data_IF_916358806746
#
_entry.id   IF_916358806746
#
_cell.length_a   1.000
_cell.length_b   1.000
_cell.length_c   1.000
_cell.angle_alpha   90.00
_cell.angle_beta   90.00
_cell.angle_gamma   90.00
#
_symmetry.space_group_name_H-M   'P 1'
#
loop_
_entity.id
_entity.type
_entity.pdbx_description
1 polymer ?
#
# COMPACT_ATOMS: atom_id res chain seq x y z
N UNK A 1 22.05 24.74 8.20
CA UNK A 1 22.46 23.90 10.07
C UNK A 1 22.36 25.12 10.61
N UNK A 2 21.05 24.71 11.43
CA UNK A 2 20.27 25.24 12.75
C UNK A 2 21.25 26.66 13.44
N UNK A 3 20.12 27.40 13.34
CA UNK A 3 20.75 28.76 14.57
C UNK A 3 20.51 28.21 15.95
N UNK A 4 21.55 27.54 16.41
CA UNK A 4 21.75 27.35 17.78
C UNK A 4 22.08 28.42 18.57
N UNK A 5 21.70 29.08 19.09
CA UNK A 5 21.31 30.67 20.14
C UNK A 5 22.60 30.96 20.65
N UNK A 6 23.46 31.98 20.42
CA UNK A 6 24.56 32.26 21.21
C UNK A 6 24.79 32.46 22.64
N UNK A 7 23.78 31.61 23.14
CA UNK A 7 23.80 31.92 24.46
C UNK A 7 23.30 29.79 24.98
N UNK A 8 24.69 29.33 24.79
CA UNK A 8 24.26 27.52 25.19
C UNK A 8 25.53 27.65 26.69
N UNK A 9 24.22 27.10 27.50
CA UNK A 9 25.22 26.86 28.62
C UNK A 9 26.50 25.85 28.30
N UNK A 10 27.70 26.69 29.26
CA UNK A 10 28.71 26.03 29.20
C UNK A 10 28.57 24.42 29.72
N UNK A 11 27.94 24.11 30.72
CA UNK A 11 27.77 23.00 31.33
C UNK A 11 27.14 21.74 29.33
N UNK A 12 25.93 22.53 29.09
CA UNK A 12 25.29 22.15 28.31
C UNK A 12 26.41 21.35 26.94
N UNK A 13 27.46 22.31 26.74
CA UNK A 13 28.31 22.10 25.55
C UNK A 13 29.54 20.83 26.30
N UNK A 14 29.72 20.98 27.29
CA UNK A 14 30.21 19.53 27.95
C UNK A 14 30.09 18.17 27.74
N UNK A 15 28.60 18.56 28.13
CA UNK A 15 27.51 16.83 27.99
C UNK A 15 27.18 16.86 26.99
N UNK A 16 27.38 17.33 25.71
CA UNK A 16 26.64 17.14 24.25
C UNK A 16 27.43 16.08 23.77
N UNK A 17 28.80 15.62 23.25
CA UNK A 17 29.56 14.89 22.95
C UNK A 17 28.68 13.31 23.76
N UNK A 18 28.76 13.61 25.36
CA UNK A 18 28.81 11.81 26.36
C UNK A 18 27.00 11.51 25.92
N UNK A 19 26.03 12.93 25.66
CA UNK A 19 24.94 12.58 25.62
C UNK A 19 24.59 11.87 24.45
N UNK A 20 25.36 12.65 23.47
CA UNK A 20 25.23 12.04 21.74
C UNK A 20 25.49 10.86 21.74
N UNK A 21 26.41 10.33 22.31
CA UNK A 21 27.16 8.88 22.12
C UNK A 21 26.10 7.77 22.97
N UNK A 22 25.34 8.51 23.73
CA UNK A 22 24.46 7.70 24.63
C UNK A 22 23.11 7.54 23.89
N UNK A 23 22.75 8.83 22.78
CA UNK A 23 21.68 8.88 22.69
C UNK A 23 21.48 7.96 21.72
N UNK A 24 22.71 7.56 20.31
CA UNK A 24 22.82 6.86 19.70
C UNK A 24 22.65 5.26 19.86
N UNK A 25 23.44 5.07 20.79
CA UNK A 25 23.34 3.94 20.84
C UNK A 25 21.82 2.95 21.59
N UNK A 26 21.10 4.11 22.24
CA UNK A 26 19.97 4.06 22.71
C UNK A 26 18.86 4.03 21.41
N UNK A 27 19.10 4.94 20.32
CA UNK A 27 18.42 4.84 19.04
C UNK A 27 18.79 3.19 17.70
N UNK A 28 20.07 2.60 18.48
CA UNK A 28 20.59 1.75 17.63
C UNK A 28 19.73 0.47 18.25
N UNK A 29 19.71 0.23 19.48
CA UNK A 29 19.04 -0.89 20.36
C UNK A 29 17.78 -0.79 20.10
N UNK A 30 16.71 0.47 19.85
CA UNK A 30 15.16 0.59 20.28
C UNK A 30 15.17 -0.11 18.48
N UNK A 31 15.71 0.58 17.32
CA UNK A 31 15.72 0.22 15.84
C UNK A 31 15.80 -1.22 15.71
N UNK A 32 16.97 -1.95 16.62
CA UNK A 32 17.10 -3.14 16.56
C UNK A 32 15.72 -4.18 17.14
N UNK A 33 14.92 -4.09 18.04
CA UNK A 33 14.19 -4.29 18.51
C UNK A 33 12.50 -3.53 17.71
N UNK A 34 12.49 -2.52 16.68
CA UNK A 34 11.46 -2.40 16.24
C UNK A 34 11.49 -3.53 15.24
N UNK A 35 10.17 -4.54 15.19
CA UNK A 35 9.71 -5.42 14.07
C UNK A 35 10.20 -4.36 12.71
N UNK A 36 10.92 -4.68 11.67
CA UNK A 36 11.07 -4.43 10.58
C UNK A 36 9.36 -4.23 10.06
N UNK A 37 9.56 -3.30 9.57
CA UNK A 37 8.31 -2.71 8.38
C UNK A 37 7.82 -3.71 7.63
N UNK A 38 7.36 -4.77 7.66
CA UNK A 38 6.58 -5.14 6.24
C UNK A 38 5.78 -4.90 5.79
N UNK A 39 6.55 -4.43 4.41
CA UNK A 39 5.50 -3.97 3.44
C UNK A 39 4.06 -4.25 3.31
N UNK A 40 3.00 -3.81 3.89
CA UNK A 40 1.44 -4.18 4.47
C UNK A 40 0.87 -4.00 3.27
N UNK A 41 1.30 -2.99 2.16
CA UNK A 41 0.31 -2.60 1.05
C UNK A 41 0.12 -3.09 -0.14
N UNK A 42 1.26 -3.50 -0.71
CA UNK A 42 1.82 -4.19 -1.99
C UNK A 42 1.15 -5.31 -2.36
N UNK A 43 0.84 -6.40 -1.15
CA UNK A 43 0.08 -7.49 -0.97
C UNK A 43 -1.32 -7.43 -1.31
N UNK A 44 -1.77 -6.50 -0.55
CA UNK A 44 -3.63 -6.48 -0.43
C UNK A 44 -3.80 -5.77 -1.57
N UNK A 45 -3.07 -4.84 -2.55
CA UNK A 45 -3.45 -4.08 -3.56
C UNK A 45 -3.42 -5.32 -4.51
N UNK A 46 -2.43 -5.93 -4.72
CA UNK A 46 -2.30 -6.95 -5.96
C UNK A 46 -3.60 -8.10 -5.61
N UNK A 47 -4.14 -8.67 -4.25
CA UNK A 47 -5.00 -9.54 -4.30
C UNK A 47 -6.48 -9.04 -4.14
N UNK A 48 -6.96 -8.02 -4.39
CA UNK A 48 -7.94 -7.02 -4.18
C UNK A 48 -8.03 -7.02 -5.78
N UNK A 49 -6.90 -6.21 -6.71
CA UNK A 49 -7.44 -6.23 -7.94
C UNK A 49 -7.05 -7.88 -8.68
N UNK A 50 -6.26 -9.27 -8.69
CA UNK A 50 -6.36 -10.13 -9.02
C UNK A 50 -7.90 -10.55 -8.76
N UNK A 51 -8.04 -10.27 -7.63
CA UNK A 51 -9.65 -10.86 -7.44
C UNK A 51 -10.85 -10.42 -8.08
N UNK A 52 -10.85 -8.73 -8.35
CA UNK A 52 -11.80 -8.51 -9.56
C UNK A 52 -10.92 -8.64 -10.96
N UNK A 53 -10.08 -8.93 -11.28
CA UNK A 53 -9.80 -9.63 -12.57
C UNK A 53 -10.29 -11.47 -12.58
N UNK A 54 -10.18 -12.14 -11.45
CA UNK A 54 -10.55 -13.45 -11.68
C UNK A 54 -12.60 -13.05 -11.94
N UNK A 55 -13.02 -12.05 -11.23
CA UNK A 55 -14.96 -11.89 -11.41
C UNK A 55 -14.90 -11.37 -13.36
N UNK A 56 -14.12 -10.64 -13.46
CA UNK A 56 -14.02 -10.41 -14.66
C UNK A 56 -13.96 -12.11 -15.87
N UNK A 57 -12.87 -12.20 -15.75
CA UNK A 57 -12.85 -13.67 -16.30
C UNK A 57 -13.69 -14.65 -16.52
N UNK A 58 -14.40 -15.07 -15.42
CA UNK A 58 -16.26 -15.82 -14.88
C UNK A 58 -16.89 -15.15 -15.82
N UNK A 59 -16.97 -13.98 -15.31
CA UNK A 59 -18.00 -12.85 -16.57
C UNK A 59 -17.76 -13.42 -17.76
N UNK A 60 -16.93 -13.10 -18.44
CA UNK A 60 -16.44 -13.67 -19.98
C UNK A 60 -16.90 -15.48 -20.03
N UNK A 61 -16.33 -15.69 -19.36
CA UNK A 61 -16.20 -17.07 -19.59
C UNK A 61 -17.79 -17.71 -19.52
N UNK A 62 -18.76 -16.85 -18.97
CA UNK A 62 -20.16 -17.14 -18.72
C UNK A 62 -21.10 -16.22 -20.15
N UNK A 63 -20.55 -15.48 -20.43
CA UNK A 63 -20.68 -14.60 -21.72
C UNK A 63 -20.60 -15.69 -23.30
N UNK A 64 -19.09 -16.45 -23.16
CA UNK A 64 -18.55 -17.04 -24.26
C UNK A 64 -19.90 -18.21 -24.11
N UNK A 65 -19.95 -18.97 -22.82
CA UNK A 65 -21.01 -19.89 -23.17
C UNK A 65 -22.48 -19.60 -23.47
N UNK A 66 -22.58 -18.30 -23.20
CA UNK A 66 -23.96 -17.73 -23.69
C UNK A 66 -24.12 -16.90 -25.20
N UNK A 67 -23.23 -17.00 -25.66
CA UNK A 67 -23.27 -16.36 -27.01
C UNK A 67 -24.34 -16.42 -28.20
N UNK A 68 -25.11 -17.16 -27.87
CA UNK A 68 -25.99 -17.45 -29.00
C UNK A 68 -27.63 -18.00 -28.29
N UNK A 69 -27.44 -17.77 -27.01
CA UNK A 69 -28.35 -18.20 -26.15
C UNK A 69 -29.37 -16.95 -25.84
N UNK A 70 -30.91 -17.68 -24.92
CA UNK A 70 -31.75 -16.87 -24.45
C UNK A 70 -30.80 -17.11 -22.52
N UNK A 71 -29.75 -15.70 -22.28
CA UNK A 71 -29.23 -15.11 -21.54
C UNK A 71 -28.07 -14.77 -21.72
N UNK A 72 -27.67 -14.18 -22.94
CA UNK A 72 -26.46 -13.62 -23.51
C UNK A 72 -26.55 -12.12 -23.31
N UNK A 73 -27.65 -11.21 -23.05
CA UNK A 73 -27.44 -9.76 -22.21
C UNK A 73 -27.35 -9.94 -20.54
N UNK A 74 -28.01 -10.92 -20.06
CA UNK A 74 -27.76 -10.87 -18.44
C UNK A 74 -25.97 -10.96 -18.19
N UNK A 75 -25.54 -12.13 -19.27
CA UNK A 75 -24.07 -12.46 -19.29
C UNK A 75 -23.71 -11.45 -19.76
N UNK A 76 -23.69 -10.40 -20.44
CA UNK A 76 -23.17 -9.00 -20.89
C UNK A 76 -23.19 -7.93 -20.24
N UNK A 77 -24.43 -8.22 -19.37
CA UNK A 77 -24.49 -6.87 -18.05
C UNK A 77 -23.84 -7.52 -17.00
N UNK A 78 -23.43 -8.97 -16.64
CA UNK A 78 -22.50 -9.24 -15.86
C UNK A 78 -21.41 -8.74 -16.19
N UNK A 79 -20.49 -9.31 -17.26
CA UNK A 79 -19.29 -8.40 -17.68
C UNK A 79 -19.15 -7.23 -17.48
N UNK A 80 -20.07 -6.32 -18.10
CA UNK A 80 -19.96 -4.87 -17.62
C UNK A 80 -19.77 -4.41 -16.02
N UNK A 81 -20.04 -5.05 -15.25
CA UNK A 81 -20.42 -4.80 -13.90
C UNK A 81 -19.36 -5.51 -13.32
N UNK A 82 -18.61 -6.76 -13.58
CA UNK A 82 -17.44 -6.91 -13.26
C UNK A 82 -16.13 -6.19 -13.95
N UNK A 83 -16.06 -5.54 -15.16
CA UNK A 83 -15.34 -4.55 -15.42
C UNK A 83 -15.40 -3.49 -14.70
N UNK A 84 -16.25 -2.67 -14.57
CA UNK A 84 -17.00 -1.73 -13.45
C UNK A 84 -15.80 -2.04 -12.25
N UNK A 85 -16.11 -3.19 -11.56
CA UNK A 85 -15.75 -3.30 -10.05
C UNK A 85 -13.97 -3.42 -10.25
N UNK A 86 -13.60 -4.25 -11.44
CA UNK A 86 -11.93 -4.20 -11.57
C UNK A 86 -11.64 -2.66 -11.98
N UNK A 87 -12.46 -1.54 -12.70
CA UNK A 87 -11.59 -0.19 -12.75
C UNK A 87 -11.99 0.84 -11.73
N UNK A 88 -12.89 0.09 -10.70
CA UNK A 88 -12.85 0.58 -9.30
C UNK A 88 -11.54 0.51 -8.42
N UNK A 89 -11.47 -1.48 -8.27
CA UNK A 89 -10.31 -1.69 -7.60
C UNK A 89 -8.94 -0.94 -8.05
N UNK A 90 -8.68 -1.07 -9.30
CA UNK A 90 -7.33 -0.15 -9.79
C UNK A 90 -7.49 0.82 -9.43
N UNK A 91 -8.39 1.67 -9.52
CA UNK A 91 -8.43 3.52 -8.73
C UNK A 91 -8.13 3.79 -7.64
N UNK A 92 -8.85 2.63 -6.78
CA UNK A 92 -8.35 2.84 -5.19
C UNK A 92 -7.22 2.61 -5.00
N UNK A 93 -6.31 1.89 -5.59
CA UNK A 93 -4.82 1.82 -5.71
C UNK A 93 -3.97 2.27 -6.14
N UNK A 94 -4.60 3.72 -7.19
CA UNK A 94 -3.63 3.98 -8.03
C UNK A 94 -3.08 3.24 -9.41
N UNK A 95 -3.57 2.32 -9.53
CA UNK A 95 -2.98 1.76 -10.77
C UNK A 95 -3.65 2.14 -12.11
N UNK A 96 -5.04 2.99 -12.23
CA UNK A 96 -5.84 3.61 -13.04
C UNK A 96 -5.35 4.76 -13.30
N UNK A 97 -4.88 5.81 -14.52
CA UNK A 97 -5.21 6.97 -13.98
C UNK A 97 -6.50 8.00 -14.41
#
# INVERSE_FOLDING_TARGET
MSAIGKNVDPLARALAPVVREMLIAEVERLAATMPAAKPKSASKADDDIMEACRQVASAADRLAQAKFGVGEIAARKSLERAATFLGRAMRKHGRMP
#
